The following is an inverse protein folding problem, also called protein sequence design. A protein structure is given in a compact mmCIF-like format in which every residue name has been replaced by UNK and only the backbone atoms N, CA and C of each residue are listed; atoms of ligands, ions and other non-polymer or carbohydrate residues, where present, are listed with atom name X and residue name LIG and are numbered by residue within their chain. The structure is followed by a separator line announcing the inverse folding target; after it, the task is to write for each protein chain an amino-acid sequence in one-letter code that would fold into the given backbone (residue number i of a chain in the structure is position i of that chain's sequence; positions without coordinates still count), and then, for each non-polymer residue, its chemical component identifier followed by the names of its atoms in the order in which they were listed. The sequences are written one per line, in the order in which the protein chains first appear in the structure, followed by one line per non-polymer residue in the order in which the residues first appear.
data_IF_289022050872
#
_entry.id   IF_289022050872
#
_cell.length_a   1.000
_cell.length_b   1.000
_cell.length_c   1.000
_cell.angle_alpha   90.00
_cell.angle_beta   90.00
_cell.angle_gamma   90.00
#
_symmetry.space_group_name_H-M   'P 1'
#
loop_
_entity.id
_entity.type
_entity.pdbx_description
1 polymer ?
2 non-polymer ?
3 non-polymer ?
4 non-polymer ?
5 non-polymer ?
6 water ?
#
# COMPACT_ATOMS: atom_id res chain seq x y z
N UNK A 12 -25.28 4.57 -12.72
CA UNK A 12 -24.54 3.31 -13.01
C UNK A 12 -23.31 3.15 -12.11
N UNK A 13 -23.06 4.16 -11.28
CA UNK A 13 -21.92 4.14 -10.38
C UNK A 13 -21.83 2.81 -9.61
N UNK A 14 -20.86 1.99 -10.01
CA UNK A 14 -20.65 0.68 -9.38
C UNK A 14 -20.53 0.82 -7.86
N UNK A 15 -21.08 -0.13 -7.13
CA UNK A 15 -21.03 -0.10 -5.67
C UNK A 15 -20.35 -1.36 -5.14
N UNK A 16 -19.91 -2.21 -6.06
CA UNK A 16 -19.23 -3.44 -5.70
C UNK A 16 -18.59 -4.07 -6.91
N UNK A 17 -17.89 -5.17 -6.67
CA UNK A 17 -17.22 -5.90 -7.72
C UNK A 17 -17.79 -7.31 -7.73
N UNK A 18 -18.12 -7.82 -8.91
CA UNK A 18 -18.69 -9.16 -9.00
C UNK A 18 -17.65 -10.23 -8.69
N UNK A 19 -18.12 -11.39 -8.27
CA UNK A 19 -17.23 -12.50 -7.93
C UNK A 19 -16.29 -12.82 -9.10
N UNK A 20 -16.81 -12.78 -10.31
CA UNK A 20 -16.00 -13.08 -11.49
C UNK A 20 -14.95 -11.98 -11.70
N UNK A 21 -15.34 -10.73 -11.53
CA UNK A 21 -14.40 -9.64 -11.70
C UNK A 21 -13.28 -9.74 -10.68
N UNK A 22 -13.64 -10.05 -9.43
CA UNK A 22 -12.67 -10.17 -8.36
C UNK A 22 -11.69 -11.32 -8.58
N UNK A 23 -12.22 -12.51 -8.86
CA UNK A 23 -11.38 -13.69 -9.07
C UNK A 23 -10.41 -13.55 -10.24
N UNK A 24 -10.87 -13.06 -11.38
CA UNK A 24 -10.00 -12.91 -12.55
C UNK A 24 -8.88 -11.90 -12.24
N UNK A 25 -9.23 -10.85 -11.49
CA UNK A 25 -8.26 -9.83 -11.13
C UNK A 25 -7.21 -10.42 -10.17
N UNK A 26 -7.68 -11.01 -9.08
CA UNK A 26 -6.78 -11.56 -8.08
C UNK A 26 -6.08 -12.85 -8.48
N UNK A 27 -6.77 -13.77 -9.14
CA UNK A 27 -6.12 -15.02 -9.54
C UNK A 27 -5.05 -14.80 -10.60
N UNK A 28 -5.30 -13.89 -11.56
CA UNK A 28 -4.30 -13.59 -12.58
C UNK A 28 -3.07 -12.94 -11.94
N UNK A 29 -3.32 -12.07 -10.96
CA UNK A 29 -2.24 -11.37 -10.26
C UNK A 29 -1.39 -12.38 -9.48
N UNK A 30 -2.05 -13.35 -8.86
CA UNK A 30 -1.33 -14.37 -8.10
C UNK A 30 -0.43 -15.17 -9.04
N UNK A 31 -0.93 -15.45 -10.25
CA UNK A 31 -0.17 -16.20 -11.24
C UNK A 31 1.01 -15.35 -11.70
N UNK A 32 0.77 -14.05 -11.86
CA UNK A 32 1.85 -13.16 -12.29
C UNK A 32 2.93 -13.16 -11.21
N UNK A 33 2.50 -13.11 -9.94
CA UNK A 33 3.45 -13.11 -8.84
C UNK A 33 4.27 -14.38 -8.81
N UNK A 34 3.61 -15.51 -9.03
CA UNK A 34 4.29 -16.80 -9.06
C UNK A 34 5.26 -16.84 -10.23
N UNK A 35 4.86 -16.28 -11.37
CA UNK A 35 5.74 -16.26 -12.52
C UNK A 35 7.03 -15.52 -12.15
N UNK A 36 6.88 -14.51 -11.29
CA UNK A 36 8.02 -13.71 -10.85
C UNK A 36 8.73 -14.31 -9.64
N UNK A 37 8.41 -15.56 -9.34
CA UNK A 37 9.03 -16.28 -8.23
C UNK A 37 8.69 -15.77 -6.81
N UNK A 38 7.63 -14.98 -6.66
CA UNK A 38 7.31 -14.54 -5.31
C UNK A 38 6.61 -15.74 -4.66
N UNK A 39 6.98 -16.08 -3.42
CA UNK A 39 6.38 -17.22 -2.70
C UNK A 39 4.95 -17.02 -2.24
N UNK A 40 4.00 -17.16 -3.16
CA UNK A 40 2.59 -17.01 -2.84
C UNK A 40 1.98 -18.35 -2.47
N UNK A 41 1.45 -18.44 -1.27
CA UNK A 41 0.82 -19.67 -0.80
C UNK A 41 -0.68 -19.56 -1.03
N UNK A 42 -1.38 -20.67 -0.90
CA UNK A 42 -2.82 -20.71 -1.12
C UNK A 42 -3.63 -19.75 -0.25
N UNK A 43 -3.29 -19.66 1.03
CA UNK A 43 -4.04 -18.79 1.92
C UNK A 43 -3.87 -17.30 1.62
N UNK A 44 -2.82 -16.95 0.89
CA UNK A 44 -2.56 -15.55 0.53
C UNK A 44 -3.48 -15.07 -0.58
N UNK A 45 -4.05 -16.01 -1.33
CA UNK A 45 -4.95 -15.69 -2.41
C UNK A 45 -6.35 -15.82 -1.80
N UNK A 46 -6.88 -14.69 -1.31
CA UNK A 46 -8.19 -14.67 -0.66
C UNK A 46 -9.02 -13.46 -1.07
N UNK A 47 -10.14 -13.25 -0.37
CA UNK A 47 -11.03 -12.14 -0.67
C UNK A 47 -10.59 -10.81 -0.06
N UNK A 48 -9.40 -10.80 0.54
CA UNK A 48 -8.86 -9.58 1.14
C UNK A 48 -7.67 -9.05 0.34
N UNK A 49 -7.18 -9.85 -0.60
CA UNK A 49 -6.05 -9.46 -1.43
C UNK A 49 -6.33 -8.27 -2.33
N UNK A 50 -7.50 -8.28 -2.97
CA UNK A 50 -7.87 -7.19 -3.85
C UNK A 50 -8.52 -6.06 -3.08
N UNK A 51 -7.85 -4.91 -3.04
CA UNK A 51 -8.33 -3.74 -2.31
C UNK A 51 -8.85 -2.62 -3.21
N UNK A 52 -9.98 -2.04 -2.80
CA UNK A 52 -10.61 -0.92 -3.49
C UNK A 52 -10.79 0.13 -2.39
N UNK A 53 -10.14 1.29 -2.54
CA UNK A 53 -10.21 2.32 -1.50
C UNK A 53 -11.40 3.27 -1.58
N UNK A 54 -12.58 2.78 -1.23
CA UNK A 54 -13.76 3.62 -1.27
C UNK A 54 -14.80 3.19 -2.28
N UNK A 55 -16.07 3.30 -1.89
CA UNK A 55 -17.20 2.93 -2.74
C UNK A 55 -17.17 3.57 -4.12
N UNK A 56 -16.77 4.83 -4.18
CA UNK A 56 -16.72 5.54 -5.44
C UNK A 56 -15.56 5.09 -6.32
N UNK A 57 -14.74 4.18 -5.78
CA UNK A 57 -13.60 3.68 -6.54
C UNK A 57 -13.95 2.36 -7.24
N UNK A 58 -15.12 1.83 -6.93
CA UNK A 58 -15.56 0.59 -7.54
C UNK A 58 -15.82 0.80 -9.03
N UNK A 59 -15.93 2.07 -9.44
CA UNK A 59 -16.12 2.39 -10.85
C UNK A 59 -14.89 2.00 -11.67
N UNK A 60 -13.84 1.56 -10.98
CA UNK A 60 -12.63 1.14 -11.68
C UNK A 60 -13.02 -0.05 -12.54
N UNK A 61 -14.05 -0.77 -12.10
CA UNK A 61 -14.52 -1.95 -12.80
C UNK A 61 -15.63 -1.71 -13.81
N UNK A 62 -15.91 -0.44 -14.09
CA UNK A 62 -16.91 -0.13 -15.09
C UNK A 62 -16.24 -0.46 -16.42
N UNK A 63 -15.00 0.00 -16.58
CA UNK A 63 -14.26 -0.27 -17.80
C UNK A 63 -13.15 -1.31 -17.59
N UNK A 64 -12.82 -1.59 -16.33
CA UNK A 64 -11.81 -2.60 -16.05
C UNK A 64 -10.41 -2.15 -15.70
N UNK A 65 -9.63 -3.10 -15.21
CA UNK A 65 -8.25 -2.86 -14.79
C UNK A 65 -7.25 -2.60 -15.90
N UNK A 66 -7.69 -2.67 -17.15
CA UNK A 66 -6.79 -2.37 -18.26
C UNK A 66 -7.27 -1.13 -19.01
N UNK A 67 -8.21 -0.41 -18.42
CA UNK A 67 -8.75 0.80 -19.02
C UNK A 67 -7.70 1.91 -18.97
N UNK A 68 -6.85 1.87 -17.95
CA UNK A 68 -5.81 2.88 -17.81
C UNK A 68 -6.32 4.10 -17.04
N UNK A 69 -7.60 4.07 -16.67
CA UNK A 69 -8.23 5.17 -15.94
C UNK A 69 -7.71 5.30 -14.51
N UNK A 70 -7.69 6.55 -13.99
CA UNK A 70 -7.21 6.79 -12.63
C UNK A 70 -8.19 6.43 -11.51
N UNK A 71 -7.88 5.37 -10.79
CA UNK A 71 -8.69 4.92 -9.67
C UNK A 71 -7.75 4.40 -8.58
N UNK A 72 -8.26 4.33 -7.36
CA UNK A 72 -7.44 3.89 -6.24
C UNK A 72 -7.83 2.47 -5.87
N UNK A 73 -6.99 1.53 -6.29
CA UNK A 73 -7.20 0.11 -6.02
C UNK A 73 -5.90 -0.63 -6.27
N UNK A 74 -5.71 -1.76 -5.60
CA UNK A 74 -4.51 -2.54 -5.76
C UNK A 74 -4.67 -3.92 -5.16
N UNK A 75 -3.68 -4.77 -5.41
CA UNK A 75 -3.68 -6.11 -4.89
C UNK A 75 -2.41 -6.26 -4.05
N UNK A 76 -2.55 -6.93 -2.91
CA UNK A 76 -1.43 -7.16 -2.03
C UNK A 76 -1.40 -8.60 -1.57
N UNK A 77 -0.27 -9.27 -1.76
CA UNK A 77 -0.08 -10.65 -1.33
C UNK A 77 1.02 -10.58 -0.29
N UNK A 78 0.63 -10.77 0.97
CA UNK A 78 1.55 -10.69 2.09
C UNK A 78 2.11 -12.05 2.48
N UNK A 79 3.42 -12.21 2.34
CA UNK A 79 4.09 -13.47 2.66
C UNK A 79 4.59 -13.49 4.09
N UNK A 80 4.77 -12.30 4.67
CA UNK A 80 5.26 -12.20 6.03
C UNK A 80 4.84 -10.92 6.75
N UNK A 81 4.54 -11.07 8.04
CA UNK A 81 4.17 -9.95 8.90
C UNK A 81 4.49 -10.47 10.28
N UNK A 82 5.80 -10.50 10.56
CA UNK A 82 6.36 -11.00 11.80
C UNK A 82 6.56 -9.90 12.85
N UNK A 83 5.87 -10.04 14.00
CA UNK A 83 5.97 -9.07 15.11
C UNK A 83 7.41 -8.85 15.56
N UNK A 84 8.19 -9.92 15.58
CA UNK A 84 9.59 -9.88 16.02
C UNK A 84 9.67 -9.45 17.48
N UNK A 85 8.71 -9.93 18.28
CA UNK A 85 8.65 -9.62 19.70
C UNK A 85 9.52 -10.58 20.51
N UNK A 86 9.64 -11.83 20.05
CA UNK A 86 10.43 -12.83 20.76
C UNK A 86 11.90 -12.42 20.89
N UNK A 87 12.43 -12.50 22.11
CA UNK A 87 13.82 -12.15 22.34
C UNK A 87 14.07 -10.71 22.73
N UNK A 88 13.02 -9.90 22.71
CA UNK A 88 13.14 -8.49 23.06
C UNK A 88 13.13 -8.26 24.56
N UNK A 89 13.93 -7.31 25.04
CA UNK A 89 13.92 -7.06 26.48
C UNK A 89 12.56 -6.45 26.77
N UNK A 90 11.96 -6.82 27.89
CA UNK A 90 10.64 -6.32 28.27
C UNK A 90 10.49 -4.81 28.14
N UNK A 91 11.61 -4.09 28.26
CA UNK A 91 11.57 -2.65 28.16
C UNK A 91 11.25 -2.10 26.78
N UNK A 92 11.32 -2.95 25.76
CA UNK A 92 11.03 -2.52 24.39
C UNK A 92 9.57 -2.77 24.03
N UNK A 93 8.78 -3.22 25.00
CA UNK A 93 7.37 -3.51 24.78
C UNK A 93 6.59 -2.37 24.13
N UNK A 94 6.77 -1.12 24.62
CA UNK A 94 6.05 0.00 24.04
C UNK A 94 6.59 0.49 22.69
N UNK A 95 7.78 0.03 22.32
CA UNK A 95 8.38 0.45 21.05
C UNK A 95 8.44 -0.67 20.02
N UNK A 96 7.96 -1.85 20.40
CA UNK A 96 7.97 -3.01 19.51
C UNK A 96 7.15 -2.79 18.24
N UNK A 97 6.06 -2.02 18.37
CA UNK A 97 5.17 -1.73 17.27
C UNK A 97 5.84 -1.02 16.08
N UNK A 98 7.03 -0.48 16.32
CA UNK A 98 7.77 0.22 15.26
C UNK A 98 8.70 -0.74 14.50
N UNK A 99 8.87 -1.95 15.03
CA UNK A 99 9.73 -2.94 14.41
C UNK A 99 8.93 -4.04 13.73
N UNK A 100 9.48 -5.24 13.70
CA UNK A 100 8.80 -6.36 13.06
C UNK A 100 9.22 -6.43 11.60
N UNK A 101 8.73 -7.43 10.88
CA UNK A 101 9.08 -7.60 9.46
C UNK A 101 7.88 -7.97 8.61
N UNK A 102 7.59 -7.14 7.61
CA UNK A 102 6.46 -7.41 6.73
C UNK A 102 6.94 -7.43 5.27
N UNK A 103 6.75 -8.56 4.61
CA UNK A 103 7.17 -8.75 3.23
C UNK A 103 5.91 -8.99 2.41
N UNK A 104 5.72 -8.24 1.34
CA UNK A 104 4.53 -8.42 0.51
C UNK A 104 4.81 -8.04 -0.92
N UNK A 105 3.99 -8.57 -1.81
CA UNK A 105 4.09 -8.27 -3.23
C UNK A 105 2.85 -7.42 -3.51
N UNK A 106 3.02 -6.30 -4.18
CA UNK A 106 1.89 -5.42 -4.49
C UNK A 106 1.74 -5.28 -5.99
N UNK A 107 0.52 -5.39 -6.49
CA UNK A 107 0.29 -5.28 -7.91
C UNK A 107 -0.70 -4.15 -8.21
N UNK A 108 -0.23 -3.19 -9.02
CA UNK A 108 -1.01 -2.03 -9.41
C UNK A 108 -1.15 -1.95 -10.92
N UNK A 109 -2.37 -1.92 -11.41
CA UNK A 109 -2.57 -1.86 -12.84
C UNK A 109 -2.37 -0.45 -13.40
N UNK A 110 -2.21 -0.33 -14.72
CA UNK A 110 -1.99 0.97 -15.36
C UNK A 110 -2.94 2.09 -14.96
N UNK A 111 -2.37 3.19 -14.47
CA UNK A 111 -3.16 4.34 -14.07
C UNK A 111 -3.68 4.31 -12.65
N UNK A 112 -3.83 3.12 -12.08
CA UNK A 112 -4.34 2.98 -10.71
C UNK A 112 -3.31 3.38 -9.66
N UNK A 113 -3.78 3.76 -8.48
CA UNK A 113 -2.92 4.19 -7.39
C UNK A 113 -3.11 3.46 -6.06
N UNK A 114 -2.07 3.56 -5.24
CA UNK A 114 -2.10 3.11 -3.85
C UNK A 114 -2.19 4.57 -3.39
N UNK A 115 -3.38 5.02 -2.93
CA UNK A 115 -3.65 6.39 -2.47
C UNK A 115 -2.84 7.03 -1.36
N UNK A 116 -2.79 8.37 -1.34
CA UNK A 116 -2.05 9.16 -0.34
C UNK A 116 -2.32 8.68 1.06
N UNK A 117 -1.26 8.45 1.83
CA UNK A 117 -1.42 7.99 3.20
C UNK A 117 -0.07 8.05 3.92
N UNK A 118 -0.09 7.80 5.21
CA UNK A 118 1.16 7.77 5.97
C UNK A 118 0.98 6.83 7.16
N UNK A 119 2.10 6.40 7.72
CA UNK A 119 2.08 5.50 8.86
C UNK A 119 2.88 6.15 9.99
N UNK A 120 2.40 5.99 11.21
CA UNK A 120 3.13 6.56 12.33
C UNK A 120 4.24 5.62 12.75
N UNK A 121 4.05 4.33 12.51
CA UNK A 121 5.04 3.34 12.92
C UNK A 121 5.81 2.63 11.81
N UNK A 122 5.11 2.31 10.72
CA UNK A 122 5.72 1.57 9.62
C UNK A 122 6.62 2.32 8.65
N UNK A 123 7.84 1.81 8.51
CA UNK A 123 8.82 2.34 7.57
C UNK A 123 8.89 1.25 6.48
N UNK A 124 8.79 1.66 5.22
CA UNK A 124 8.79 0.73 4.08
C UNK A 124 9.99 0.91 3.15
N UNK A 125 10.16 -0.07 2.27
CA UNK A 125 11.22 -0.04 1.27
C UNK A 125 10.62 -0.69 0.03
N UNK A 126 11.01 -0.20 -1.14
CA UNK A 126 10.48 -0.74 -2.39
C UNK A 126 11.53 -1.33 -3.32
N UNK A 127 11.14 -2.42 -3.97
CA UNK A 127 11.97 -3.11 -4.94
C UNK A 127 11.03 -3.41 -6.10
N UNK A 128 11.20 -2.73 -7.23
CA UNK A 128 10.33 -2.99 -8.36
C UNK A 128 10.74 -4.30 -9.02
N UNK A 129 9.75 -5.15 -9.28
CA UNK A 129 10.05 -6.44 -9.91
C UNK A 129 9.68 -6.41 -11.38
N UNK A 130 8.54 -5.78 -11.68
CA UNK A 130 8.06 -5.67 -13.04
C UNK A 130 7.39 -4.31 -13.21
N UNK A 131 7.55 -3.72 -14.40
CA UNK A 131 6.96 -2.42 -14.68
C UNK A 131 7.76 -1.31 -14.02
N UNK A 132 7.14 -0.15 -13.85
CA UNK A 132 7.82 0.98 -13.22
C UNK A 132 6.90 1.61 -12.21
N UNK A 133 7.50 2.12 -11.13
CA UNK A 133 6.73 2.71 -10.06
C UNK A 133 6.93 4.21 -9.88
N UNK A 134 5.84 4.95 -9.97
CA UNK A 134 5.90 6.40 -9.78
C UNK A 134 5.44 6.69 -8.35
N UNK A 135 6.38 7.12 -7.52
CA UNK A 135 6.13 7.44 -6.13
C UNK A 135 5.95 8.94 -5.92
N UNK A 136 4.89 9.32 -5.20
CA UNK A 136 4.61 10.72 -4.89
C UNK A 136 4.68 10.79 -3.36
N UNK A 137 5.41 11.76 -2.82
CA UNK A 137 5.53 11.84 -1.37
C UNK A 137 5.97 13.22 -0.87
N UNK A 138 5.81 13.42 0.44
CA UNK A 138 6.22 14.67 1.08
C UNK A 138 7.57 14.40 1.75
N UNK A 139 8.60 15.17 1.38
CA UNK A 139 9.94 15.00 1.96
C UNK A 139 9.97 15.48 3.41
N UNK A 140 8.89 16.14 3.82
CA UNK A 140 8.77 16.67 5.17
C UNK A 140 8.08 15.63 6.06
N UNK A 141 8.68 15.27 7.19
CA UNK A 141 8.03 14.29 8.06
C UNK A 141 6.91 14.96 8.86
N UNK A 142 5.89 14.19 9.22
CA UNK A 142 4.78 14.73 10.00
C UNK A 142 5.21 14.77 11.47
N UNK A 143 4.55 15.59 12.26
CA UNK A 143 4.88 15.70 13.68
C UNK A 143 3.90 14.93 14.53
N UNK A 144 4.34 14.55 15.73
CA UNK A 144 3.49 13.83 16.67
C UNK A 144 3.42 14.64 17.96
N UNK A 145 2.32 15.39 18.10
CA UNK A 145 2.10 16.26 19.26
C UNK A 145 2.58 15.71 20.60
N UNK A 146 3.44 16.46 21.27
CA UNK A 146 3.94 16.06 22.58
C UNK A 146 5.12 15.11 22.65
N UNK A 147 5.53 14.54 21.51
CA UNK A 147 6.66 13.60 21.54
C UNK A 147 7.81 14.00 20.62
N UNK A 148 9.02 13.89 21.15
CA UNK A 148 10.23 14.21 20.40
C UNK A 148 10.50 12.99 19.52
N UNK A 149 11.15 13.21 18.39
CA UNK A 149 11.44 12.12 17.46
C UNK A 149 12.89 12.13 16.99
N UNK A 150 13.42 10.96 16.72
CA UNK A 150 14.80 10.83 16.26
C UNK A 150 14.92 11.14 14.77
N UNK A 151 16.10 11.56 14.36
CA UNK A 151 16.40 11.89 12.97
C UNK A 151 17.76 11.32 12.64
N UNK A 152 17.92 10.84 11.41
CA UNK A 152 19.19 10.30 10.98
C UNK A 152 19.43 10.63 9.51
N UNK A 153 18.65 9.99 8.63
CA UNK A 153 18.80 10.21 7.20
C UNK A 153 17.68 11.06 6.59
N UNK A 154 16.49 10.98 7.15
CA UNK A 154 15.38 11.74 6.62
C UNK A 154 15.10 11.26 5.19
N UNK A 155 14.20 11.93 4.49
CA UNK A 155 13.86 11.56 3.12
C UNK A 155 14.51 12.45 2.07
N UNK A 156 14.93 11.89 0.93
CA UNK A 156 15.54 12.72 -0.10
C UNK A 156 14.47 13.62 -0.70
N UNK A 157 14.87 14.79 -1.21
CA UNK A 157 13.92 15.73 -1.78
C UNK A 157 13.27 15.26 -3.08
N UNK A 158 14.00 14.46 -3.86
CA UNK A 158 13.44 13.95 -5.10
C UNK A 158 13.28 15.02 -6.17
N UNK A 159 12.37 14.77 -7.11
CA UNK A 159 12.12 15.70 -8.20
C UNK A 159 10.68 16.18 -8.21
N UNK A 160 10.40 17.22 -8.99
CA UNK A 160 9.01 17.69 -9.03
C UNK A 160 8.22 16.71 -9.89
N UNK A 161 6.90 16.71 -9.77
CA UNK A 161 6.07 15.81 -10.55
C UNK A 161 6.24 16.02 -12.04
N UNK A 162 6.12 14.94 -12.83
CA UNK A 162 6.26 15.10 -14.27
C UNK A 162 4.94 15.73 -14.72
N UNK A 163 4.90 16.25 -15.94
CA UNK A 163 3.68 16.88 -16.42
C UNK A 163 2.60 15.85 -16.78
N UNK A 164 1.34 16.24 -16.59
CA UNK A 164 0.20 15.39 -16.95
C UNK A 164 -0.17 14.13 -16.21
N UNK A 165 -0.11 14.15 -14.89
CA UNK A 165 -0.48 12.98 -14.11
C UNK A 165 -1.97 13.04 -13.82
N UNK A 166 -2.72 12.06 -14.33
CA UNK A 166 -4.16 12.02 -14.12
C UNK A 166 -4.48 11.41 -12.77
N UNK A 167 -5.12 12.20 -11.91
CA UNK A 167 -5.48 11.75 -10.58
C UNK A 167 -6.95 11.30 -10.55
N UNK A 168 -7.31 10.45 -9.57
CA UNK A 168 -8.69 9.97 -9.46
C UNK A 168 -9.69 11.12 -9.27
N UNK A 169 -10.82 11.04 -9.96
CA UNK A 169 -11.85 12.07 -9.87
C UNK A 169 -12.39 12.18 -8.45
N UNK A 170 -12.34 13.39 -7.89
CA UNK A 170 -12.83 13.61 -6.55
C UNK A 170 -11.81 13.34 -5.47
N UNK A 171 -10.57 13.07 -5.86
CA UNK A 171 -9.52 12.79 -4.88
C UNK A 171 -8.22 13.51 -5.19
N UNK A 172 -8.29 14.44 -6.14
CA UNK A 172 -7.11 15.17 -6.54
C UNK A 172 -6.45 15.94 -5.39
N UNK A 173 -7.25 16.50 -4.49
CA UNK A 173 -6.71 17.27 -3.38
C UNK A 173 -5.89 16.45 -2.38
N UNK A 174 -6.21 15.17 -2.23
CA UNK A 174 -5.47 14.33 -1.29
C UNK A 174 -4.00 14.20 -1.66
N UNK A 175 -3.66 14.57 -2.89
CA UNK A 175 -2.28 14.47 -3.37
C UNK A 175 -1.48 15.77 -3.24
N UNK A 176 -2.15 16.87 -2.96
CA UNK A 176 -1.52 18.20 -2.83
C UNK A 176 -0.17 18.28 -2.12
N UNK A 177 -0.08 17.72 -0.91
CA UNK A 177 1.16 17.77 -0.13
C UNK A 177 2.27 16.82 -0.56
N UNK A 178 1.95 15.83 -1.38
CA UNK A 178 2.95 14.87 -1.82
C UNK A 178 3.67 15.44 -3.04
N UNK A 179 4.44 16.50 -2.79
CA UNK A 179 5.16 17.26 -3.82
C UNK A 179 6.37 16.61 -4.48
N UNK A 180 7.07 15.74 -3.76
CA UNK A 180 8.24 15.08 -4.32
C UNK A 180 7.86 13.87 -5.15
N UNK A 181 8.64 13.60 -6.19
CA UNK A 181 8.39 12.51 -7.11
C UNK A 181 9.68 11.75 -7.40
N UNK A 182 9.53 10.45 -7.66
CA UNK A 182 10.65 9.59 -8.00
C UNK A 182 10.08 8.40 -8.77
N UNK A 183 10.74 8.04 -9.87
CA UNK A 183 10.31 6.91 -10.68
C UNK A 183 11.30 5.76 -10.46
N UNK A 184 10.81 4.64 -9.96
CA UNK A 184 11.65 3.47 -9.66
C UNK A 184 11.48 2.37 -10.69
N UNK A 185 12.57 1.70 -11.01
CA UNK A 185 12.60 0.63 -11.99
C UNK A 185 13.27 -0.63 -11.42
N UNK A 186 13.10 -1.75 -12.12
CA UNK A 186 13.69 -3.00 -11.68
C UNK A 186 15.21 -2.83 -11.71
N UNK A 187 15.88 -3.30 -10.66
CA UNK A 187 17.32 -3.19 -10.63
C UNK A 187 17.86 -1.96 -9.91
N UNK A 188 16.99 -1.02 -9.57
CA UNK A 188 17.44 0.17 -8.86
C UNK A 188 17.79 -0.13 -7.42
N UNK A 189 18.45 0.82 -6.74
CA UNK A 189 18.79 0.59 -5.34
C UNK A 189 17.45 0.54 -4.59
N UNK A 190 17.41 -0.15 -3.46
CA UNK A 190 16.17 -0.21 -2.67
C UNK A 190 15.80 1.22 -2.26
N UNK A 191 14.52 1.56 -2.35
CA UNK A 191 14.07 2.91 -1.97
C UNK A 191 13.32 2.87 -0.64
N UNK A 192 13.74 3.70 0.30
CA UNK A 192 13.13 3.75 1.63
C UNK A 192 12.10 4.85 1.84
N UNK A 193 10.94 4.49 2.37
CA UNK A 193 9.90 5.45 2.69
C UNK A 193 9.79 5.44 4.21
N UNK A 194 10.44 6.40 4.86
CA UNK A 194 10.42 6.49 6.32
C UNK A 194 9.01 6.70 6.83
N UNK A 195 8.75 6.19 8.04
CA UNK A 195 7.44 6.34 8.68
C UNK A 195 7.20 7.85 8.85
N UNK A 196 5.94 8.23 9.01
CA UNK A 196 5.54 9.63 9.20
C UNK A 196 5.76 10.51 7.97
N UNK A 197 5.70 9.90 6.79
CA UNK A 197 5.84 10.64 5.54
C UNK A 197 4.65 10.27 4.67
N UNK A 198 3.99 11.29 4.15
CA UNK A 198 2.86 11.06 3.27
C UNK A 198 3.41 10.48 1.98
N UNK A 199 2.78 9.42 1.48
CA UNK A 199 3.22 8.81 0.24
C UNK A 199 2.10 8.14 -0.52
N UNK A 200 2.32 7.98 -1.82
CA UNK A 200 1.38 7.33 -2.71
C UNK A 200 2.19 6.88 -3.91
N UNK A 201 1.60 6.03 -4.75
CA UNK A 201 2.30 5.57 -5.93
C UNK A 201 1.32 4.97 -6.94
N UNK A 202 1.73 4.98 -8.21
CA UNK A 202 0.88 4.44 -9.25
C UNK A 202 1.73 3.74 -10.31
N UNK A 203 1.05 3.05 -11.19
CA UNK A 203 1.68 2.39 -12.31
C UNK A 203 1.35 3.34 -13.47
N UNK A 204 2.36 3.69 -14.29
CA UNK A 204 2.07 4.60 -15.42
C UNK A 204 0.93 4.05 -16.28
N UNK A 205 0.03 4.94 -16.75
CA UNK A 205 -1.14 4.62 -17.58
C UNK A 205 -0.80 3.91 -18.89
N UNK A 206 0.39 4.17 -19.42
CA UNK A 206 0.78 3.58 -20.69
C UNK A 206 1.59 2.29 -20.54
N UNK A 207 1.71 1.79 -19.31
CA UNK A 207 2.46 0.56 -19.07
C UNK A 207 1.81 -0.64 -19.75
N UNK A 208 2.65 -1.47 -20.37
CA UNK A 208 2.17 -2.68 -21.04
C UNK A 208 1.99 -3.78 -20.00
N UNK A 209 2.46 -3.54 -18.78
CA UNK A 209 2.35 -4.53 -17.72
C UNK A 209 1.95 -3.91 -16.39
N UNK A 210 1.35 -4.71 -15.49
CA UNK A 210 0.95 -4.18 -14.19
C UNK A 210 2.25 -3.86 -13.47
N UNK A 211 2.21 -2.95 -12.52
CA UNK A 211 3.39 -2.65 -11.73
C UNK A 211 3.45 -3.74 -10.67
N UNK A 212 4.59 -4.39 -10.51
CA UNK A 212 4.72 -5.41 -9.47
C UNK A 212 5.89 -5.00 -8.58
N UNK A 213 5.58 -4.72 -7.32
CA UNK A 213 6.60 -4.27 -6.37
C UNK A 213 6.68 -5.10 -5.09
N UNK A 214 7.91 -5.39 -4.67
CA UNK A 214 8.10 -6.12 -3.44
C UNK A 214 8.35 -5.09 -2.33
N UNK A 215 7.53 -5.12 -1.30
CA UNK A 215 7.74 -4.20 -0.20
C UNK A 215 8.25 -4.93 1.02
N UNK A 216 9.32 -4.39 1.59
CA UNK A 216 9.90 -4.94 2.80
C UNK A 216 9.81 -3.79 3.79
N UNK A 217 8.99 -3.96 4.83
CA UNK A 217 8.78 -2.90 5.80
C UNK A 217 8.70 -3.49 7.20
N UNK A 218 8.53 -2.61 8.19
CA UNK A 218 8.38 -3.05 9.56
C UNK A 218 6.96 -3.57 9.67
N UNK A 219 6.59 -4.10 10.83
CA UNK A 219 5.25 -4.67 11.02
C UNK A 219 4.13 -3.79 10.50
N UNK A 220 3.12 -4.43 9.92
CA UNK A 220 1.98 -3.72 9.37
C UNK A 220 0.76 -3.91 10.27
N UNK A 221 0.44 -2.88 11.05
CA UNK A 221 -0.69 -2.91 11.97
C UNK A 221 -1.99 -2.65 11.21
N UNK A 222 -2.77 -3.71 10.97
CA UNK A 222 -4.01 -3.57 10.24
C UNK A 222 -5.11 -4.49 10.78
N UNK A 223 -6.04 -3.93 11.58
CA UNK A 223 -7.14 -4.72 12.13
C UNK A 223 -8.17 -4.98 11.04
N UNK A 224 -7.78 -5.76 10.03
CA UNK A 224 -8.65 -6.07 8.90
C UNK A 224 -9.53 -7.30 9.12
N UNK A 225 -10.31 -7.63 8.09
CA UNK A 225 -11.22 -8.78 8.12
C UNK A 225 -10.37 -10.06 8.11
N UNK A 226 -9.41 -10.12 7.19
CA UNK A 226 -8.52 -11.26 7.07
C UNK A 226 -7.50 -11.21 8.20
N UNK A 227 -7.74 -10.32 9.16
CA UNK A 227 -6.85 -10.15 10.31
C UNK A 227 -7.58 -10.46 11.61
N UNK A 228 -8.81 -9.96 11.74
CA UNK A 228 -9.62 -10.18 12.92
C UNK A 228 -9.73 -11.65 13.28
N UNK A 229 -8.93 -12.08 14.25
CA UNK A 229 -8.95 -13.48 14.67
C UNK A 229 -7.63 -13.97 15.26
N UNK A 230 -6.55 -13.25 14.97
CA UNK A 230 -5.22 -13.60 15.46
C UNK A 230 -5.00 -13.16 16.91
N UNK A 231 -3.91 -13.63 17.50
CA UNK A 231 -3.55 -13.29 18.88
C UNK A 231 -2.57 -12.12 18.86
N UNK A 232 -2.74 -11.20 19.81
CA UNK A 232 -1.86 -10.03 19.89
C UNK A 232 -0.59 -10.32 20.68
N UNK A 233 0.58 -10.06 20.09
CA UNK A 233 1.87 -10.30 20.74
C UNK A 233 2.08 -9.40 21.95
N UNK A 234 1.58 -8.18 21.87
CA UNK A 234 1.67 -7.20 22.95
C UNK A 234 0.29 -6.57 23.05
N UNK A 235 -0.23 -6.42 24.28
CA UNK A 235 -1.55 -5.83 24.54
C UNK A 235 -1.93 -4.63 23.68
N UNK A 236 -1.11 -3.59 23.69
CA UNK A 236 -1.38 -2.38 22.93
C UNK A 236 -1.69 -2.63 21.45
N UNK A 237 -0.94 -3.54 20.83
CA UNK A 237 -1.11 -3.87 19.43
C UNK A 237 -2.55 -4.21 19.03
N UNK A 238 -3.32 -4.78 19.95
CA UNK A 238 -4.69 -5.15 19.65
C UNK A 238 -5.50 -3.97 19.12
N UNK A 239 -6.10 -4.15 17.94
CA UNK A 239 -6.89 -3.09 17.33
C UNK A 239 -6.09 -1.86 16.94
N UNK A 240 -4.78 -1.99 16.94
CA UNK A 240 -3.90 -0.86 16.58
C UNK A 240 -3.89 -0.67 15.08
N UNK A 241 -4.17 0.56 14.64
CA UNK A 241 -4.20 0.88 13.22
C UNK A 241 -3.02 1.80 12.91
N UNK A 242 -2.36 1.56 11.78
CA UNK A 242 -1.21 2.36 11.39
C UNK A 242 -1.23 2.81 9.93
N UNK A 243 -2.38 2.74 9.29
CA UNK A 243 -2.51 3.18 7.91
C UNK A 243 -3.45 4.38 7.87
N UNK A 244 -2.88 5.58 7.84
CA UNK A 244 -3.65 6.82 7.82
C UNK A 244 -3.77 7.40 6.41
N UNK A 245 -4.93 7.22 5.78
CA UNK A 245 -5.14 7.73 4.44
C UNK A 245 -5.62 9.19 4.48
N UNK A 246 -5.10 10.01 3.58
CA UNK A 246 -5.46 11.42 3.51
C UNK A 246 -6.95 11.57 3.21
N UNK A 247 -7.45 10.76 2.29
CA UNK A 247 -8.85 10.80 1.91
C UNK A 247 -9.69 9.93 2.85
N UNK A 248 -10.68 10.53 3.48
CA UNK A 248 -11.54 9.80 4.42
C UNK A 248 -12.23 8.62 3.76
N UNK A 249 -12.66 8.80 2.52
CA UNK A 249 -13.34 7.75 1.76
C UNK A 249 -12.43 6.56 1.47
N UNK A 250 -11.17 6.65 1.89
CA UNK A 250 -10.20 5.58 1.66
C UNK A 250 -9.93 4.73 2.89
N UNK A 251 -9.99 5.34 4.07
CA UNK A 251 -9.74 4.62 5.33
C UNK A 251 -10.78 3.57 5.67
N UNK A 252 -12.00 3.76 5.17
CA UNK A 252 -13.09 2.83 5.45
C UNK A 252 -13.13 1.62 4.51
N UNK A 253 -13.48 1.87 3.25
CA UNK A 253 -13.57 0.79 2.27
C UNK A 253 -12.28 0.01 2.07
N UNK A 254 -11.27 0.30 2.87
CA UNK A 254 -9.99 -0.38 2.76
C UNK A 254 -10.00 -1.71 3.51
N UNK A 255 -10.70 -1.76 4.64
CA UNK A 255 -10.77 -2.96 5.46
C UNK A 255 -11.68 -4.08 4.93
N UNK A 256 -12.27 -3.89 3.76
CA UNK A 256 -13.15 -4.91 3.19
C UNK A 256 -13.58 -4.62 1.76
N UNK A 257 -13.59 -5.64 0.92
CA UNK A 257 -13.97 -5.49 -0.47
C UNK A 257 -15.36 -6.07 -0.73
N UNK A 258 -16.26 -5.24 -1.23
CA UNK A 258 -17.63 -5.68 -1.51
C UNK A 258 -17.69 -6.53 -2.77
N UNK A 259 -17.85 -7.83 -2.60
CA UNK A 259 -17.93 -8.75 -3.73
C UNK A 259 -19.35 -9.30 -3.80
N UNK A 260 -20.01 -9.08 -4.93
CA UNK A 260 -21.37 -9.55 -5.13
C UNK A 260 -21.41 -10.81 -5.99
X LIG B 1 2.50 2.98 2.94
X LIG C 1 2.05 -0.03 1.90
X LIG C 1 1.89 -1.46 2.42
X LIG C 1 0.41 -1.85 2.49
X LIG C 1 -0.45 -0.79 3.19
X LIG C 1 -0.15 0.63 2.67
X LIG C 1 1.56 0.04 0.57
X LIG C 1 2.50 -1.57 3.69
X LIG C 1 0.29 -3.09 3.20
X LIG C 1 -0.26 -0.83 4.60
X LIG C 1 1.27 0.88 2.70
X LIG D 1 -7.46 -19.15 -4.66
X LIG D 1 -8.20 -18.91 -3.49
X LIG D 1 -9.54 -18.27 -3.80
X LIG D 1 -9.32 -17.35 -4.89
X LIG D 1 -10.08 -17.46 -2.62
X LIG D 1 -11.29 -18.05 -2.16
X LIG D 1 -10.37 -16.06 -3.16
X LIG D 1 -11.77 -15.89 -3.30
X LIG D 1 -9.72 -16.01 -4.54
X LIG D 1 -10.66 -15.56 -5.51
X LIG E 1 -12.94 -17.79 -10.34
X LIG E 1 -13.64 -17.02 -11.30
X LIG E 1 -15.14 -17.24 -11.19
X LIG E 1 -15.33 -18.53 -10.59
X LIG E 1 -15.83 -17.27 -12.55
X LIG E 1 -16.96 -16.41 -12.55
X LIG E 1 -16.29 -18.71 -12.77
X LIG E 1 -17.70 -18.78 -12.80
X LIG E 1 -15.75 -19.49 -11.56
X LIG E 1 -16.81 -20.26 -11.00
X LIG F 1 0.13 18.41 -6.52
X LIG F 1 0.18 18.24 -8.03
X LIG F 1 1.34 19.04 -8.59
X LIG F 1 2.65 18.59 -7.94
X LIG F 1 2.54 18.71 -6.41
X LIG F 1 -0.91 17.62 -5.98
X LIG F 1 -1.03 18.70 -8.61
X LIG F 1 1.14 20.42 -8.34
X LIG F 1 3.72 19.40 -8.39
X LIG F 1 1.38 17.99 -5.94
X LIG G 1 -7.98 11.75 8.22
X LIG G 1 -7.51 10.08 8.75
X LIG G 1 -9.54 11.57 9.10
X LIG G 1 -6.41 11.92 7.33
X LIG G 1 -8.75 11.05 6.73
X LIG G 1 -7.21 12.44 9.70
X LIG G 1 -8.46 13.40 7.69
#
# INVERSE_FOLDING_TARGET
MRGSHHHHHHGSARTSITRREYDEWVREAAALGKALRYPITEKMVNDSAGIVFGADQYDAFKNGMWSGEPYEAMIIFESLNEPAVDGLPTGAAPYAEYSGLCDKLMIVHPGKFCPPHHHGRKTESYEVVLGEMEVFYSPTPSAESGVELLNFSGMPVGSPWPEGVALPKGRESSYEKLTSYVRLRAGDPKFVMHRKHLHAFRCPPDSDVPLVVREVSTYSHEPTEAAAGNHAPIPSWLGMHDNDFVSDAANTGRLQTAIS
CO CO
0MK C1 C2 C3 C4 C5 O1 O2 O3 O4 O5
Z6J O5 C5 C4 O4 C3 O3 C2 O2 C1 O1
Z6J O5 C5 C4 O4 C3 O3 C2 O2 C1 O1
0MK C1 C2 C3 C4 C5 O1 O2 O3 O4 O5
NCO CO N1 N2 N3 N4 N5 N6
#
